data_IF_687636227783
#
_entry.id   IF_687636227783
#
_cell.length_a   1.000
_cell.length_b   1.000
_cell.length_c   1.000
_cell.angle_alpha   90.00
_cell.angle_beta   90.00
_cell.angle_gamma   90.00
#
_symmetry.space_group_name_H-M   'P 1'
#
loop_
_entity.id
_entity.type
_entity.pdbx_description
1 polymer ?
#
# COMPACT_ATOMS: atom_id res chain seq x y z
N UNK A 1 9.21 49.37 9.13
CA UNK A 1 10.20 48.81 9.63
C UNK A 1 9.72 47.40 10.39
N UNK A 2 9.19 46.74 10.25
CA UNK A 2 8.31 45.53 10.32
C UNK A 2 7.83 44.36 9.88
N UNK A 3 8.60 44.35 8.71
CA UNK A 3 8.25 43.35 7.79
C UNK A 3 9.38 42.24 7.10
N UNK A 4 10.70 42.63 7.63
CA UNK A 4 11.75 41.99 7.00
C UNK A 4 11.81 40.96 7.96
N UNK A 5 11.35 40.75 9.75
CA UNK A 5 11.51 40.22 10.37
C UNK A 5 11.03 38.23 10.28
N UNK A 6 9.64 38.46 9.81
CA UNK A 6 9.04 37.51 9.44
C UNK A 6 9.21 36.94 8.27
N UNK A 7 10.05 37.12 7.72
CA UNK A 7 10.24 36.83 6.55
C UNK A 7 11.33 35.90 6.66
N UNK A 8 13.25 36.36 7.44
CA UNK A 8 13.67 35.83 7.87
C UNK A 8 13.22 34.41 8.55
N UNK A 9 12.11 34.18 9.39
CA UNK A 9 11.95 33.05 10.57
C UNK A 9 11.29 32.09 9.51
N UNK A 10 10.67 32.62 8.52
CA UNK A 10 9.73 31.38 7.84
C UNK A 10 11.37 30.76 6.75
N UNK A 11 11.84 31.26 6.04
CA UNK A 11 13.32 30.99 5.65
C UNK A 11 13.89 30.44 6.69
N UNK A 12 14.86 30.61 7.64
CA UNK A 12 15.16 29.75 8.70
C UNK A 12 14.58 28.03 8.92
N UNK A 13 13.12 28.19 9.05
CA UNK A 13 12.42 27.06 9.30
C UNK A 13 12.73 26.14 8.09
N UNK A 14 12.91 26.41 7.37
CA UNK A 14 13.15 25.85 5.55
C UNK A 14 14.33 25.25 5.62
N UNK A 15 15.26 26.10 5.78
CA UNK A 15 16.66 25.83 5.86
C UNK A 15 16.95 24.65 7.05
N UNK A 16 16.72 24.86 8.43
CA UNK A 16 16.96 24.01 9.40
C UNK A 16 16.57 22.06 8.54
N UNK A 17 14.77 22.33 8.15
CA UNK A 17 14.63 20.94 7.45
C UNK A 17 15.24 20.46 6.44
N UNK A 18 16.21 21.49 5.52
CA UNK A 18 16.95 20.53 4.57
C UNK A 18 18.43 20.37 4.87
N UNK A 19 18.70 20.77 6.28
CA UNK A 19 20.30 20.67 7.13
C UNK A 19 19.96 19.34 7.93
N UNK A 20 18.61 18.84 8.30
CA UNK A 20 18.21 17.37 9.24
C UNK A 20 18.32 16.16 8.36
N UNK A 21 18.43 16.54 6.89
CA UNK A 21 18.39 15.31 6.24
C UNK A 21 19.73 14.86 5.57
N UNK A 22 20.69 15.80 5.84
CA UNK A 22 22.15 15.87 4.85
C UNK A 22 23.13 14.75 6.26
N UNK A 23 23.43 14.57 7.31
CA UNK A 23 23.97 14.11 8.55
C UNK A 23 23.42 12.91 8.69
N UNK A 24 23.66 11.69 8.41
CA UNK A 24 24.59 10.71 8.41
C UNK A 24 25.09 9.64 6.96
N UNK A 25 26.51 10.33 7.54
CA UNK A 25 27.58 9.82 7.05
C UNK A 25 29.17 9.94 7.65
N UNK A 26 29.35 9.07 8.13
CA UNK A 26 30.56 8.20 8.83
C UNK A 26 31.65 9.27 9.61
N UNK A 27 31.62 8.63 11.04
CA UNK A 27 32.88 8.90 11.66
C UNK A 27 32.85 7.42 12.00
N UNK A 28 33.91 6.75 11.67
CA UNK A 28 35.41 5.25 11.70
C UNK A 28 35.73 5.99 12.74
N UNK A 29 35.32 5.94 14.28
CA UNK A 29 36.62 6.01 15.28
C UNK A 29 37.95 4.28 15.40
N UNK A 30 38.87 4.67 14.64
CA UNK A 30 39.83 3.85 14.72
C UNK A 30 40.01 3.03 16.10
N UNK A 31 40.07 2.07 16.75
CA UNK A 31 40.12 1.60 17.97
C UNK A 31 41.52 -0.25 17.31
N UNK A 32 42.46 -0.05 17.89
CA UNK A 32 43.42 -1.09 18.69
C UNK A 32 43.38 -2.66 17.82
N UNK A 33 43.96 -2.79 16.73
CA UNK A 33 44.56 -4.26 16.98
C UNK A 33 45.10 -4.66 17.70
N UNK A 34 45.31 -5.93 18.66
CA UNK A 34 46.52 -6.43 18.96
C UNK A 34 47.05 -7.55 18.06
N UNK A 35 48.39 -7.32 18.31
CA UNK A 35 49.62 -7.70 17.35
C UNK A 35 49.57 -9.20 17.56
N UNK A 36 50.17 -10.05 17.00
CA UNK A 36 50.73 -11.04 16.61
C UNK A 36 51.39 -11.30 15.49
N UNK A 37 53.32 -11.75 15.66
CA UNK A 37 54.06 -12.27 14.65
C UNK A 37 53.76 -13.18 14.21
N UNK A 38 55.05 -13.46 13.30
CA UNK A 38 55.03 -14.24 12.35
C UNK A 38 55.42 -15.54 11.59
N UNK A 39 55.01 -16.48 10.86
CA UNK A 39 55.41 -17.98 10.48
C UNK A 39 55.53 -18.40 9.32
N UNK A 40 56.44 -17.93 8.51
CA UNK A 40 57.06 -19.20 7.31
C UNK A 40 56.04 -20.04 6.26
N UNK A 41 56.63 -19.63 5.36
CA UNK A 41 56.18 -20.44 4.03
C UNK A 41 57.48 -21.65 4.25
N UNK A 42 57.09 -22.37 3.14
CA UNK A 42 56.82 -22.40 1.42
C UNK A 42 56.33 -23.56 0.70
N UNK A 43 56.47 -23.93 -0.37
CA UNK A 43 56.71 -24.40 -1.38
C UNK A 43 55.51 -25.09 -2.24
N UNK A 44 55.56 -24.98 -3.32
CA UNK A 44 55.05 -25.61 -4.91
C UNK A 44 55.08 -24.82 -5.94
N UNK A 45 55.19 -25.08 -7.03
CA UNK A 45 55.51 -25.11 -8.16
C UNK A 45 54.69 -25.77 -8.94
N UNK A 46 53.61 -25.81 -10.02
CA UNK A 46 54.09 -26.40 -11.49
C UNK A 46 53.21 -25.34 -12.62
N UNK A 47 53.87 -25.18 -13.31
CA UNK A 47 53.05 -23.83 -14.73
C UNK A 47 52.29 -25.22 -15.62
N UNK A 48 51.41 -24.48 -16.45
CA UNK A 48 50.71 -25.09 -18.05
C UNK A 48 49.75 -24.17 -18.01
N UNK A 49 49.51 -22.90 -19.06
CA UNK A 49 49.50 -22.55 -20.16
C UNK A 49 48.35 -22.95 -20.58
N UNK A 50 47.53 -21.92 -21.46
CA UNK A 50 46.32 -21.89 -22.36
C UNK A 50 46.24 -20.13 -22.26
N UNK A 51 46.03 -19.33 -23.10
CA UNK A 51 45.27 -18.30 -23.99
C UNK A 51 45.10 -18.33 -25.60
N UNK A 52 44.65 -17.85 -26.23
CA UNK A 52 43.46 -16.76 -25.72
C UNK A 52 42.47 -17.40 -27.10
N UNK A 53 41.27 -16.50 -27.06
CA UNK A 53 40.53 -15.88 -27.93
C UNK A 53 39.79 -14.60 -27.43
N UNK A 54 39.98 -13.47 -28.00
CA UNK A 54 39.45 -12.18 -27.63
C UNK A 54 38.20 -11.94 -28.82
N UNK A 55 36.82 -11.61 -28.69
CA UNK A 55 36.60 -10.75 -29.19
C UNK A 55 36.50 -9.43 -28.60
N UNK A 56 36.88 -8.36 -29.02
CA UNK A 56 36.69 -7.23 -28.20
C UNK A 56 35.12 -6.15 -28.84
N UNK A 57 35.09 -5.19 -27.99
CA UNK A 57 33.97 -4.16 -28.95
C UNK A 57 33.46 -3.40 -27.69
N UNK A 58 33.49 -1.91 -27.72
CA UNK A 58 32.50 -0.86 -27.35
C UNK A 58 32.70 -0.24 -26.30
N UNK A 59 33.49 0.77 -25.98
CA UNK A 59 33.44 1.89 -25.21
C UNK A 59 32.29 2.78 -25.47
N UNK A 60 31.43 3.38 -24.62
CA UNK A 60 30.34 4.42 -24.92
C UNK A 60 30.10 5.27 -23.79
N UNK A 61 30.68 5.62 -23.01
CA UNK A 61 30.26 6.45 -21.72
C UNK A 61 29.65 7.65 -22.33
N UNK A 62 28.78 8.52 -21.72
CA UNK A 62 27.89 9.45 -21.69
C UNK A 62 28.24 10.64 -20.46
N UNK A 63 28.83 11.42 -21.23
CA UNK A 63 28.94 12.77 -19.89
C UNK A 63 27.40 13.27 -19.85
N UNK A 64 27.26 13.46 -18.60
CA UNK A 64 26.74 15.15 -18.06
C UNK A 64 27.57 16.34 -17.94
N UNK A 65 27.26 17.21 -18.67
CA UNK A 65 28.15 18.64 -18.45
C UNK A 65 27.60 19.52 -17.40
N UNK A 66 28.67 19.77 -16.53
CA UNK A 66 28.76 20.72 -15.30
C UNK A 66 27.82 21.89 -15.46
N UNK A 67 27.75 22.47 -14.09
CA UNK A 67 26.68 23.72 -13.32
C UNK A 67 28.43 23.80 -12.57
N UNK A 68 28.34 25.14 -12.12
CA UNK A 68 29.43 25.92 -11.99
C UNK A 68 29.90 25.88 -10.15
N UNK A 69 31.30 25.52 -9.57
CA UNK A 69 31.57 25.91 -8.83
C UNK A 69 31.70 27.45 -8.15
N UNK A 70 31.44 27.58 -7.24
CA UNK A 70 31.85 29.15 -6.62
C UNK A 70 32.86 29.17 -5.40
N UNK A 71 33.84 29.96 -5.74
CA UNK A 71 35.16 29.87 -4.72
C UNK A 71 34.49 30.53 -3.25
N UNK A 72 34.95 30.00 -2.03
CA UNK A 72 35.40 31.02 -1.30
C UNK A 72 36.90 30.62 -0.55
N UNK A 73 37.57 31.13 -0.51
CA UNK A 73 39.03 31.22 0.23
C UNK A 73 38.40 31.08 1.73
N UNK A 74 39.79 30.25 2.15
CA UNK A 74 40.28 29.95 3.04
C UNK A 74 40.37 31.13 4.19
N UNK A 75 40.83 31.13 5.63
CA UNK A 75 40.99 32.43 6.49
C UNK A 75 40.78 31.95 8.20
N UNK A 76 41.84 31.36 8.72
CA UNK A 76 42.33 31.51 9.85
C UNK A 76 41.65 31.36 11.27
N UNK A 77 41.70 29.98 11.74
CA UNK A 77 41.53 29.76 13.16
C UNK A 77 42.02 31.42 13.90
N UNK A 78 42.02 31.64 15.49
CA UNK A 78 41.73 31.01 16.33
C UNK A 78 41.23 31.22 18.22
N UNK A 79 40.94 29.49 18.60
CA UNK A 79 41.36 30.25 20.03
C UNK A 79 39.84 29.99 21.13
N UNK A 80 40.13 29.21 21.81
CA UNK A 80 39.63 28.73 23.44
C UNK A 80 38.44 28.28 24.12
N UNK A 81 38.45 27.48 24.65
CA UNK A 81 38.26 26.64 26.26
C UNK A 81 36.60 25.99 26.42
N UNK A 82 36.44 24.90 27.03
CA UNK A 82 35.56 24.17 27.49
C UNK A 82 36.17 24.69 28.88
N UNK A 83 34.68 24.84 30.08
CA UNK A 83 34.55 23.70 30.45
C UNK A 83 33.26 23.54 31.37
N UNK A 84 32.57 22.30 31.27
CA UNK A 84 32.71 21.38 32.48
C UNK A 84 31.50 21.74 33.12
N UNK A 85 30.34 20.49 33.19
CA UNK A 85 30.08 19.66 34.33
C UNK A 85 28.47 20.20 35.29
N UNK A 86 27.45 19.47 35.42
CA UNK A 86 26.87 18.91 36.22
C UNK A 86 25.17 19.30 36.53
N UNK A 87 24.28 18.52 36.68
CA UNK A 87 22.57 18.74 36.64
C UNK A 87 22.65 18.79 38.35
N UNK A 88 21.59 18.75 39.20
CA UNK A 88 20.71 18.05 38.48
C UNK A 88 18.96 18.89 39.28
N UNK A 89 17.57 18.67 38.92
CA UNK A 89 16.56 18.45 39.52
C UNK A 89 15.64 19.78 39.97
N UNK A 90 13.76 19.41 39.33
CA UNK A 90 13.67 20.57 39.87
C UNK A 90 12.30 20.37 39.43
N UNK A 91 11.23 20.09 39.99
CA UNK A 91 9.68 19.93 40.28
C UNK A 91 9.08 21.60 39.42
N UNK A 92 8.13 20.94 38.60
CA UNK A 92 6.88 21.51 38.51
C UNK A 92 5.57 21.24 37.64
N UNK A 93 4.72 21.11 38.06
CA UNK A 93 2.96 21.36 36.60
C UNK A 93 2.30 21.90 37.49
N UNK A 94 0.70 22.37 37.07
CA UNK A 94 0.78 22.52 35.60
C UNK A 94 0.78 24.23 35.43
N UNK A 95 0.44 24.82 34.10
CA UNK A 95 0.14 26.18 33.87
C UNK A 95 -0.66 25.81 32.72
N UNK A 96 -1.69 26.28 32.85
CA UNK A 96 -2.95 26.80 31.86
C UNK A 96 -2.57 27.26 30.35
N UNK A 97 -3.38 26.69 29.79
CA UNK A 97 -3.39 27.05 28.29
C UNK A 97 -3.44 28.43 27.90
N UNK A 98 -3.09 28.99 26.92
CA UNK A 98 -3.83 29.61 26.14
C UNK A 98 -4.34 29.61 24.73
N UNK A 99 -5.47 30.06 24.74
CA UNK A 99 -6.69 29.49 23.59
C UNK A 99 -5.89 30.60 22.46
N UNK A 100 -5.73 30.15 21.41
CA UNK A 100 -5.18 30.98 20.47
C UNK A 100 -5.77 29.80 19.14
N UNK A 101 -7.31 29.56 18.30
CA UNK A 101 -7.69 29.62 17.57
C UNK A 101 -7.47 30.52 16.19
N UNK A 102 -6.55 30.33 15.37
CA UNK A 102 -7.09 31.19 14.24
C UNK A 102 -8.59 31.02 13.56
N UNK A 103 -9.73 31.58 13.80
CA UNK A 103 -10.95 32.03 12.83
C UNK A 103 -10.62 32.58 11.33
N UNK A 104 -11.03 31.35 10.61
CA UNK A 104 -10.65 31.40 9.56
C UNK A 104 -12.43 32.75 8.83
N UNK A 105 -11.60 33.48 8.08
CA UNK A 105 -12.52 34.65 8.20
C UNK A 105 -14.09 34.31 7.01
N UNK A 106 -15.41 34.33 7.38
CA UNK A 106 -16.56 33.94 6.31
C UNK A 106 -16.07 34.79 4.96
N UNK A 107 -16.18 33.65 3.70
CA UNK A 107 -16.03 33.94 2.58
C UNK A 107 -17.96 34.50 2.09
N UNK A 108 -17.80 35.59 1.59
CA UNK A 108 -18.97 36.40 0.96
C UNK A 108 -20.25 35.16 0.39
N UNK A 109 -21.20 35.37 0.93
CA UNK A 109 -22.18 34.93 -0.32
C UNK A 109 -22.69 35.60 -0.80
N UNK A 110 -22.55 34.97 -2.42
CA UNK A 110 -23.52 35.93 -3.62
C UNK A 110 -23.17 34.77 -4.79
N UNK A 111 -24.31 33.61 -4.80
CA UNK A 111 -25.08 33.24 -5.65
C UNK A 111 -26.38 32.23 -5.43
N UNK A 112 -27.63 33.22 -5.25
CA UNK A 112 -28.52 32.87 -5.25
C UNK A 112 -29.33 32.46 -6.52
N UNK A 113 -29.15 30.52 -6.07
CA UNK A 113 -29.78 30.19 -7.42
C UNK A 113 -31.43 29.84 -7.18
N UNK A 114 -31.81 30.79 -8.55
CA UNK A 114 -33.37 30.68 -8.24
C UNK A 114 -33.69 29.73 -9.49
N UNK A 115 -34.69 28.66 -9.22
CA UNK A 115 -35.12 27.96 -9.72
C UNK A 115 -36.01 27.80 -11.27
N UNK A 116 -36.58 27.95 -12.43
CA UNK A 116 -37.38 27.79 -13.25
C UNK A 116 -38.15 26.32 -12.98
N UNK A 117 -39.69 26.95 -12.72
CA UNK A 117 -40.49 25.54 -12.95
C UNK A 117 -40.64 24.46 -13.72
N UNK A 118 -41.68 24.11 -13.94
CA UNK A 118 -42.78 23.48 -14.46
C UNK A 118 -42.79 23.68 -15.99
N UNK A 119 -42.50 22.40 -16.43
CA UNK A 119 -43.46 21.85 -17.52
C UNK A 119 -43.89 21.00 -17.46
N UNK A 120 -45.39 20.55 -17.27
CA UNK A 120 -45.95 19.36 -17.28
C UNK A 120 -45.98 19.03 -18.71
N UNK A 121 -46.78 17.90 -19.52
CA UNK A 121 -47.72 17.05 -20.09
C UNK A 121 -46.53 16.57 -21.48
N UNK A 122 -46.97 15.15 -21.95
CA UNK A 122 -47.24 14.87 -22.83
C UNK A 122 -47.62 12.98 -22.76
N UNK A 123 -48.73 12.38 -22.00
CA UNK A 123 -49.14 10.98 -22.54
C UNK A 123 -48.84 11.02 -24.26
N UNK A 124 -48.64 9.46 -24.28
CA UNK A 124 -49.48 8.49 -25.18
C UNK A 124 -48.74 7.26 -25.19
N UNK A 125 -50.24 6.86 -24.81
CA UNK A 125 -50.53 5.07 -24.94
C UNK A 125 -49.97 4.24 -25.58
N UNK A 126 -50.17 2.88 -25.93
CA UNK A 126 -50.47 2.06 -26.48
C UNK A 126 -50.22 0.91 -27.42
N UNK A 127 -49.92 -0.46 -27.34
CA UNK A 127 -50.08 -1.52 -28.14
C UNK A 127 -49.54 -2.59 -27.83
N UNK A 128 -49.83 -3.21 -27.05
CA UNK A 128 -49.67 -5.35 -26.84
C UNK A 128 -49.74 -5.84 -28.43
N UNK A 129 -49.09 -6.86 -28.96
CA UNK A 129 -49.24 -7.77 -30.04
C UNK A 129 -48.76 -8.96 -29.62
N UNK A 130 -49.43 -10.22 -29.51
CA UNK A 130 -48.80 -11.01 -29.37
C UNK A 130 -48.12 -12.39 -30.44
N UNK A 131 -47.97 -13.24 -30.61
CA UNK A 131 -47.74 -14.38 -31.76
C UNK A 131 -45.95 -14.52 -31.84
N UNK A 132 -45.56 -15.96 -32.31
CA UNK A 132 -46.05 -17.75 -32.23
C UNK A 132 -44.84 -18.25 -32.62
N UNK A 133 -45.14 -19.30 -32.34
CA UNK A 133 -43.53 -20.28 -31.96
C UNK A 133 -43.56 -20.52 -33.65
N UNK A 134 -42.58 -20.92 -34.11
CA UNK A 134 -42.51 -22.59 -34.97
C UNK A 134 -41.20 -23.42 -34.33
N UNK A 135 -41.62 -24.63 -33.91
CA UNK A 135 -40.55 -25.71 -33.60
C UNK A 135 -40.54 -26.49 -35.36
N UNK A 136 -38.79 -26.92 -35.25
CA UNK A 136 -38.33 -28.17 -36.21
C UNK A 136 -37.59 -29.53 -35.26
N UNK A 137 -38.40 -30.66 -35.03
CA UNK A 137 -38.12 -31.53 -34.79
C UNK A 137 -37.52 -32.26 -35.67
N UNK A 138 -36.11 -32.88 -35.13
CA UNK A 138 -35.44 -34.04 -35.49
C UNK A 138 -34.10 -34.82 -34.77
N UNK A 139 -34.41 -35.66 -33.92
CA UNK A 139 -33.02 -36.55 -33.71
C UNK A 139 -33.21 -37.91 -35.08
N UNK A 140 -31.90 -38.54 -34.79
CA UNK A 140 -32.29 -40.27 -34.14
C UNK A 140 -30.29 -40.14 -33.95
N UNK A 141 -30.13 -41.24 -32.94
CA UNK A 141 -28.75 -41.50 -32.76
C UNK A 141 -27.39 -42.17 -33.72
N UNK A 142 -26.76 -42.78 -33.44
CA UNK A 142 -25.54 -43.84 -33.56
C UNK A 142 -24.15 -43.60 -34.18
N UNK A 143 -23.24 -43.32 -32.87
CA UNK A 143 -21.80 -44.35 -33.10
C UNK A 143 -20.56 -44.08 -34.10
N UNK A 144 -19.84 -43.49 -33.33
CA UNK A 144 -18.31 -43.84 -33.17
C UNK A 144 -17.07 -43.68 -34.44
N UNK A 145 -16.20 -43.21 -34.45
CA UNK A 145 -14.73 -43.73 -35.27
C UNK A 145 -14.24 -42.35 -35.96
N UNK A 146 -13.06 -41.52 -36.07
CA UNK A 146 -12.25 -41.84 -36.88
C UNK A 146 -11.47 -40.46 -37.39
N UNK A 147 -10.26 -39.74 -37.08
CA UNK A 147 -9.13 -39.04 -37.47
C UNK A 147 -9.89 -37.53 -38.12
N UNK A 148 -9.53 -36.88 -36.75
CA UNK A 148 -8.21 -35.49 -37.81
C UNK A 148 -8.81 -34.81 -38.74
N UNK A 149 -9.20 -33.67 -38.41
CA UNK A 149 -8.68 -32.09 -39.14
C UNK A 149 -9.06 -31.08 -38.33
N UNK A 150 -8.55 -30.31 -37.40
CA UNK A 150 -8.52 -28.72 -37.71
C UNK A 150 -9.51 -28.12 -37.89
N UNK A 151 -10.48 -27.47 -36.72
CA UNK A 151 -11.50 -26.32 -37.46
C UNK A 151 -11.15 -25.41 -36.14
N UNK A 152 -10.95 -24.14 -36.02
CA UNK A 152 -10.52 -23.68 -34.69
C UNK A 152 -12.30 -23.05 -34.06
N UNK A 153 -12.45 -23.17 -33.16
CA UNK A 153 -13.30 -21.98 -32.36
C UNK A 153 -12.63 -21.77 -31.14
N UNK A 154 -11.39 -21.27 -30.77
CA UNK A 154 -11.03 -20.20 -29.68
C UNK A 154 -12.01 -18.93 -30.33
N UNK A 155 -13.12 -19.04 -29.59
CA UNK A 155 -13.74 -18.13 -28.88
C UNK A 155 -13.00 -17.18 -27.99
N UNK A 156 -11.87 -16.75 -27.81
CA UNK A 156 -11.74 -15.94 -27.31
C UNK A 156 -12.44 -14.38 -27.44
N UNK A 157 -13.22 -14.06 -26.60
CA UNK A 157 -13.78 -13.06 -26.97
C UNK A 157 -12.44 -12.40 -25.78
N UNK A 158 -11.94 -11.52 -27.05
CA UNK A 158 -10.81 -10.01 -26.12
C UNK A 158 -12.28 -9.47 -25.36
N UNK A 159 -11.99 -9.81 -24.25
CA UNK A 159 -12.52 -8.91 -23.03
C UNK A 159 -11.98 -7.17 -23.33
N UNK A 160 -12.86 -6.49 -23.38
CA UNK A 160 -11.74 -5.46 -23.23
C UNK A 160 -11.32 -4.73 -22.45
N UNK A 161 -9.80 -4.12 -22.40
CA UNK A 161 -9.18 -4.23 -20.62
C UNK A 161 -10.26 -3.38 -19.85
N UNK A 162 -10.42 -3.51 -18.73
CA UNK A 162 -11.38 -3.06 -17.64
C UNK A 162 -10.62 -2.35 -16.70
N UNK A 163 -10.92 -1.18 -15.84
CA UNK A 163 -10.23 -1.16 -15.02
C UNK A 163 -11.75 -0.91 -13.82
N UNK A 164 -11.39 -1.37 -12.54
CA UNK A 164 -12.58 -1.19 -11.03
C UNK A 164 -12.42 -0.02 -11.16
N UNK A 165 -13.54 1.15 -10.13
CA UNK A 165 -13.39 1.76 -9.13
C UNK A 165 -14.55 1.76 -8.25
N UNK A 166 -14.39 2.15 -6.89
CA UNK A 166 -14.56 1.71 -5.66
C UNK A 166 -14.76 2.94 -4.65
N UNK A 167 -16.13 3.52 -4.58
CA UNK A 167 -15.65 4.88 -4.03
C UNK A 167 -16.31 4.44 -2.10
N UNK A 168 -15.79 4.54 -1.41
CA UNK A 168 -15.82 4.48 -0.17
C UNK A 168 -16.11 5.88 0.91
N UNK A 169 -16.93 5.22 2.42
CA UNK A 169 -16.65 6.34 3.31
C UNK A 169 -16.21 5.27 4.94
N UNK A 170 -15.89 5.82 5.73
CA UNK A 170 -15.85 5.13 7.12
C UNK A 170 -14.85 3.96 7.09
N UNK A 171 -13.73 3.73 6.62
CA UNK A 171 -12.66 2.50 6.16
C UNK A 171 -13.39 1.50 6.03
N UNK A 172 -14.15 1.79 4.14
CA UNK A 172 -14.60 0.83 3.69
C UNK A 172 -16.19 0.60 3.94
N UNK A 173 -16.43 0.59 5.36
CA UNK A 173 -17.92 0.42 5.31
C UNK A 173 -19.22 1.18 4.73
N UNK A 174 -19.10 2.16 4.40
CA UNK A 174 -20.51 2.60 3.32
C UNK A 174 -19.87 2.54 1.63
N UNK A 175 -20.61 2.04 0.58
CA UNK A 175 -20.13 1.98 -0.18
C UNK A 175 -20.73 3.52 -1.20
N UNK A 176 -20.30 4.13 -1.95
CA UNK A 176 -20.40 5.43 -2.17
C UNK A 176 -20.82 5.12 -3.80
N UNK A 177 -20.00 4.26 -4.48
CA UNK A 177 -20.20 4.11 -5.66
C UNK A 177 -19.44 2.85 -5.73
N UNK A 178 -20.04 2.12 -6.75
CA UNK A 178 -18.81 0.72 -7.54
C UNK A 178 -19.43 0.91 -8.84
N UNK A 179 -18.04 0.92 -9.50
CA UNK A 179 -18.33 0.68 -10.88
C UNK A 179 -17.10 0.08 -11.76
N UNK A 180 -17.14 -0.78 -13.07
CA UNK A 180 -16.49 -0.77 -14.06
C UNK A 180 -16.45 -0.15 -15.05
N UNK A 181 -15.70 0.27 -15.26
CA UNK A 181 -15.25 0.79 -16.68
C UNK A 181 -13.85 0.39 -17.97
N UNK A 182 -14.04 0.92 -18.97
CA UNK A 182 -13.16 0.05 -20.00
C UNK A 182 -12.30 1.18 -20.17
N UNK A 183 -11.05 0.65 -19.99
CA UNK A 183 -9.73 1.61 -19.99
C UNK A 183 -9.71 2.04 -21.48
N UNK A 184 -9.90 3.21 -21.63
CA UNK A 184 -9.48 4.02 -22.49
C UNK A 184 -7.82 4.39 -22.49
N UNK A 185 -7.07 4.19 -23.40
CA UNK A 185 -5.97 3.77 -23.31
C UNK A 185 -4.63 4.83 -23.46
N UNK A 186 -5.46 5.82 -22.57
CA UNK A 186 -4.48 6.79 -21.60
C UNK A 186 -4.83 7.73 -20.30
N UNK A 187 -5.92 6.79 -19.71
CA UNK A 187 -6.30 7.10 -18.68
C UNK A 187 -5.67 7.19 -17.07
N UNK A 188 -5.59 8.36 -16.89
CA UNK A 188 -5.60 8.29 -15.12
C UNK A 188 -6.27 8.20 -14.10
N UNK A 189 -5.81 7.82 -12.80
CA UNK A 189 -7.28 8.07 -11.57
C UNK A 189 -7.83 8.59 -11.85
N UNK A 190 -8.20 10.32 -11.62
CA UNK A 190 -8.35 11.44 -11.48
C UNK A 190 -9.70 11.81 -12.89
N UNK A 191 -8.68 11.27 -14.09
CA UNK A 191 -9.84 11.51 -15.21
C UNK A 191 -11.15 9.79 -15.08
N UNK A 192 -10.43 9.13 -14.82
CA UNK A 192 -11.63 7.91 -14.29
C UNK A 192 -12.81 8.54 -13.32
N UNK A 193 -11.92 8.77 -12.29
CA UNK A 193 -12.99 8.93 -11.25
C UNK A 193 -13.67 10.33 -11.79
N UNK A 194 -13.18 11.38 -12.92
CA UNK A 194 -14.16 12.35 -12.90
C UNK A 194 -15.39 12.14 -14.24
N UNK A 195 -14.93 11.14 -14.70
CA UNK A 195 -15.71 10.09 -15.92
C UNK A 195 -16.90 9.29 -15.03
N UNK A 196 -17.02 8.99 -14.01
CA UNK A 196 -18.30 9.01 -13.27
C UNK A 196 -18.51 9.09 -11.68
N UNK A 197 -18.34 10.07 -11.21
CA UNK A 197 -18.51 11.44 -10.13
C UNK A 197 -18.38 12.56 -10.71
N UNK A 198 -19.14 13.94 -9.62
CA UNK A 198 -18.37 14.62 -9.59
C UNK A 198 -17.53 14.85 -8.50
N UNK A 199 -16.28 15.64 -9.11
CA UNK A 199 -15.05 15.93 -8.47
C UNK A 199 -14.88 17.22 -8.25
N UNK A 200 -14.82 17.92 -7.22
CA UNK A 200 -14.21 18.99 -6.93
C UNK A 200 -12.47 18.39 -6.62
N UNK A 201 -11.85 19.66 -6.70
CA UNK A 201 -10.13 19.36 -6.84
C UNK A 201 -9.68 20.74 -6.74
N UNK A 202 -8.72 20.45 -6.02
CA UNK A 202 -7.48 21.44 -5.15
C UNK A 202 -6.13 21.87 -5.92
N UNK A 203 -5.64 22.41 -5.35
CA UNK A 203 -4.00 22.82 -5.77
C UNK A 203 -3.62 22.14 -7.10
N UNK A 204 -4.18 23.45 -8.04
CA UNK A 204 -4.16 22.89 -9.42
C UNK A 204 -4.23 22.50 -10.25
N UNK A 205 -5.79 21.21 -9.30
CA UNK A 205 -6.43 20.21 -10.00
C UNK A 205 -6.03 19.13 -10.08
N UNK A 206 -4.86 18.87 -9.40
CA UNK A 206 -4.01 17.62 -9.06
C UNK A 206 -5.12 16.89 -7.91
N UNK A 207 -5.11 17.60 -7.22
CA UNK A 207 -5.71 16.88 -5.47
C UNK A 207 -7.26 16.69 -5.30
N UNK A 208 -7.80 15.64 -5.03
CA UNK A 208 -9.18 15.40 -5.00
C UNK A 208 -9.79 16.44 -3.78
N UNK A 209 -10.50 17.04 -3.80
CA UNK A 209 -10.92 17.34 -2.27
C UNK A 209 -12.63 17.27 -2.02
N UNK A 210 -12.80 16.75 -2.72
CA UNK A 210 -14.45 16.13 -2.93
C UNK A 210 -14.89 15.15 -3.97
N UNK A 211 -15.83 14.56 -3.78
CA UNK A 211 -16.25 13.44 -4.36
C UNK A 211 -18.24 13.18 -4.20
N UNK A 212 -18.69 13.43 -5.27
CA UNK A 212 -20.42 13.52 -5.00
C UNK A 212 -20.87 14.49 -4.09
N UNK A 213 -20.39 15.84 -3.37
CA UNK A 213 -20.81 16.80 -2.86
C UNK A 213 -20.33 16.63 -1.21
N UNK A 214 -19.32 15.21 -0.84
CA UNK A 214 -18.71 15.01 -0.26
C UNK A 214 -17.56 15.49 0.12
N UNK A 215 -17.12 17.00 0.88
CA UNK A 215 -15.79 17.70 0.77
C UNK A 215 -14.72 16.77 1.80
N UNK A 216 -13.19 17.01 1.87
CA UNK A 216 -12.51 17.00 3.01
C UNK A 216 -12.98 18.30 3.68
N UNK A 217 -12.74 17.58 5.18
CA UNK A 217 -13.04 17.97 6.11
C UNK A 217 -11.51 18.40 7.25
N UNK A 218 -11.68 18.98 8.18
CA UNK A 218 -9.95 19.10 9.21
C UNK A 218 -10.06 17.52 10.02
N UNK A 219 -9.46 16.74 10.10
CA UNK A 219 -8.88 15.62 10.13
C UNK A 219 -10.00 14.62 9.47
N UNK A 220 -10.38 14.83 8.34
CA UNK A 220 -10.85 13.52 7.60
C UNK A 220 -11.28 14.26 5.73
N UNK A 221 -9.95 13.28 5.18
CA UNK A 221 -10.05 13.63 3.75
C UNK A 221 -10.35 12.00 2.98
N UNK A 222 -9.88 12.30 1.73
CA UNK A 222 -10.20 11.22 0.65
C UNK A 222 -8.33 10.49 0.59
N UNK A 223 -8.38 9.31 0.70
CA UNK A 223 -7.60 8.54 0.33
C UNK A 223 -7.82 7.62 -0.65
N UNK A 224 -6.99 7.64 -1.56
CA UNK A 224 -6.76 6.67 -2.62
C UNK A 224 -5.78 5.49 -2.75
N UNK A 225 -5.93 4.14 -2.96
CA UNK A 225 -5.72 2.76 -3.20
C UNK A 225 -5.46 2.37 -4.59
N UNK A 226 -4.83 2.05 -5.01
CA UNK A 226 -4.47 0.85 -6.54
C UNK A 226 -3.67 -0.39 -6.10
N UNK A 227 -4.76 -0.92 -5.97
CA UNK A 227 -4.29 -2.63 -5.93
C UNK A 227 -3.64 -2.85 -4.84
N UNK A 228 -4.55 -2.08 -3.55
CA UNK A 228 -4.75 -2.35 -2.20
C UNK A 228 -3.06 -1.24 -1.76
N UNK A 229 -2.57 -0.66 -2.56
CA UNK A 229 -1.82 -0.32 -2.26
C UNK A 229 -2.09 1.57 -1.77
N UNK A 230 -1.71 2.07 -0.85
CA UNK A 230 -2.08 3.44 -1.16
C UNK A 230 -1.06 4.42 -1.99
N UNK A 231 -1.42 5.18 -3.10
CA UNK A 231 -0.59 5.67 -4.38
C UNK A 231 0.53 6.72 -3.40
N UNK A 232 1.30 6.72 -3.97
CA UNK A 232 2.29 7.04 -3.77
C UNK A 232 2.60 8.62 -5.03
N UNK A 233 1.83 8.97 -5.99
CA UNK A 233 1.85 10.26 -6.67
C UNK A 233 -0.12 10.40 -6.58
N UNK A 234 -0.03 11.60 -7.09
CA UNK A 234 -1.38 12.18 -7.25
C UNK A 234 -2.40 11.57 -8.00
N UNK A 235 -3.12 11.35 -8.02
CA UNK A 235 -4.41 10.90 -9.34
C UNK A 235 -4.35 11.46 -10.21
N UNK A 236 -4.40 12.44 -10.71
CA UNK A 236 -3.91 13.30 -12.05
C UNK A 236 -2.29 12.29 -12.59
N UNK A 237 -1.20 12.19 -12.26
CA UNK A 237 -0.18 10.99 -12.56
C UNK A 237 -0.03 9.89 -12.46
N UNK A 238 -1.24 9.03 -11.93
CA UNK A 238 -1.28 7.36 -12.03
C UNK A 238 -1.83 7.17 -13.09
N UNK A 239 -0.99 6.58 -14.12
CA UNK A 239 -1.43 5.52 -15.39
C UNK A 239 -2.18 4.47 -15.23
N UNK A 240 -3.56 4.00 -15.08
CA UNK A 240 -4.13 2.95 -15.14
C UNK A 240 -3.84 2.04 -16.05
N UNK A 241 -3.48 0.72 -15.64
CA UNK A 241 -3.22 -0.19 -16.60
C UNK A 241 -4.52 -1.19 -16.27
N UNK A 242 -4.72 -2.47 -17.27
CA UNK A 242 -5.95 -3.18 -17.22
C UNK A 242 -6.36 -4.26 -16.06
N UNK A 243 -6.75 -4.02 -15.33
CA UNK A 243 -7.23 -5.04 -14.57
C UNK A 243 -7.08 -4.27 -12.82
N UNK A 244 -6.97 -3.08 -13.10
CA UNK A 244 -6.29 -2.24 -12.36
C UNK A 244 -7.66 -2.53 -11.07
N UNK A 245 -7.53 -2.35 -9.78
CA UNK A 245 -8.43 -1.80 -8.84
C UNK A 245 -8.51 -0.50 -7.95
N UNK A 246 -9.47 0.41 -8.14
CA UNK A 246 -9.02 1.91 -7.80
C UNK A 246 -9.64 1.62 -6.44
N UNK A 247 -9.67 2.44 -5.30
CA UNK A 247 -10.20 2.18 -4.06
C UNK A 247 -10.26 3.51 -3.91
N UNK A 248 -11.15 4.47 -3.29
CA UNK A 248 -10.94 6.06 -2.92
C UNK A 248 -11.80 5.61 -1.22
N UNK A 249 -11.31 5.85 -0.42
CA UNK A 249 -11.97 6.14 1.09
C UNK A 249 -11.98 7.32 1.61
N UNK A 250 -13.21 7.84 1.96
CA UNK A 250 -13.18 8.91 2.93
C UNK A 250 -13.33 8.74 4.32
N UNK A 251 -11.93 8.89 5.05
CA UNK A 251 -11.98 8.56 6.45
C UNK A 251 -11.36 9.26 7.62
N UNK A 252 -11.14 9.52 8.32
CA UNK A 252 -10.58 10.08 9.77
C UNK A 252 -9.22 9.60 9.84
N UNK A 253 -7.77 10.71 9.19
CA UNK A 253 -6.46 10.38 9.84
C UNK A 253 -5.94 10.78 10.54
N UNK A 254 -6.80 11.80 12.05
CA UNK A 254 -6.39 12.09 12.97
C UNK A 254 -5.41 11.32 14.03
N UNK A 255 -5.33 9.92 13.81
CA UNK A 255 -4.36 9.23 14.58
C UNK A 255 -3.84 7.91 13.79
N UNK A 256 -4.53 7.19 13.24
CA UNK A 256 -3.63 6.13 12.38
C UNK A 256 -2.78 6.67 11.06
N UNK A 257 -2.76 7.88 10.70
CA UNK A 257 -1.97 8.81 10.02
C UNK A 257 -2.19 8.15 8.58
N UNK A 258 -1.59 8.12 7.78
CA UNK A 258 -2.02 7.53 6.64
C UNK A 258 -1.39 5.32 6.47
N UNK A 259 -2.23 5.21 6.29
CA UNK A 259 -2.61 3.50 5.91
C UNK A 259 -1.86 2.84 4.42
N UNK A 260 -0.65 2.38 4.56
CA UNK A 260 0.07 2.79 3.75
C UNK A 260 -0.39 0.90 2.44
N UNK A 261 -0.84 -0.02 3.00
CA UNK A 261 -1.69 -0.65 2.57
C UNK A 261 -2.94 -1.52 3.00
N UNK A 262 -3.51 -1.90 2.47
CA UNK A 262 -4.86 -2.50 2.91
C UNK A 262 -5.51 -3.85 2.30
N UNK A 263 -5.88 -4.86 2.94
CA UNK A 263 -6.64 -6.14 2.65
C UNK A 263 -7.78 -5.57 1.56
N UNK A 264 -8.51 -4.81 1.53
CA UNK A 264 -9.54 -4.23 0.64
C UNK A 264 -9.40 -4.76 -1.16
N UNK A 265 -8.33 -5.25 -1.33
CA UNK A 265 -8.14 -5.64 -3.09
C UNK A 265 -7.46 -6.67 -2.54
N UNK A 266 -7.62 -7.21 -2.01
CA UNK A 266 -7.09 -8.77 -2.31
C UNK A 266 -7.99 -9.24 -3.77
N UNK A 267 -6.75 -10.13 -4.54
CA UNK A 267 -5.42 -10.53 -4.38
C UNK A 267 -4.63 -9.72 -5.30
N UNK A 268 -5.39 -8.69 -5.69
CA UNK A 268 -4.46 -7.61 -6.49
C UNK A 268 -3.28 -6.97 -6.07
N UNK A 269 -2.75 -7.28 -4.92
CA UNK A 269 -1.01 -6.81 -4.91
C UNK A 269 -0.19 -7.65 -5.00
N UNK A 270 -0.94 -8.74 -5.17
CA UNK A 270 0.25 -10.16 -5.55
C UNK A 270 0.17 -10.53 -7.09
N UNK A 271 -0.47 -9.91 -7.88
CA UNK A 271 -0.69 -9.91 -9.29
C UNK A 271 0.47 -9.36 -9.88
N UNK A 272 1.21 -10.23 -10.79
CA UNK A 272 2.09 -9.57 -11.60
C UNK A 272 1.59 -8.10 -12.21
N UNK A 273 2.81 -7.25 -12.20
CA UNK A 273 1.96 -6.13 -12.90
C UNK A 273 2.30 -6.35 -14.28
N UNK A 274 1.40 -5.48 -15.00
CA UNK A 274 1.72 -6.15 -16.38
C UNK A 274 2.65 -5.11 -17.23
N UNK A 275 3.30 -5.62 -17.67
CA UNK A 275 4.36 -5.54 -18.75
C UNK A 275 6.52 -5.84 -18.32
N UNK A 276 6.57 -6.15 -17.24
CA UNK A 276 7.51 -6.93 -16.97
C UNK A 276 8.48 -8.37 -16.35
N UNK A 277 9.35 -8.04 -16.39
CA UNK A 277 10.06 -9.18 -15.24
C UNK A 277 10.28 -8.17 -13.72
N UNK A 278 8.91 -8.32 -13.40
CA UNK A 278 8.90 -8.17 -11.86
C UNK A 278 9.34 -9.75 -10.84
N UNK A 279 9.97 -9.87 -9.86
CA UNK A 279 10.16 -10.50 -9.08
C UNK A 279 8.37 -11.15 -8.78
N UNK A 280 8.23 -12.38 -8.50
CA UNK A 280 6.46 -12.67 -7.89
C UNK A 280 6.69 -12.31 -6.41
N UNK A 281 5.14 -12.56 -6.11
CA UNK A 281 4.93 -12.38 -4.67
C UNK A 281 5.72 -13.63 -4.36
N UNK A 282 5.75 -13.59 -2.71
CA UNK A 282 6.56 -14.50 -1.51
C UNK A 282 5.56 -14.62 -0.79
N UNK A 283 5.01 -16.28 -0.73
CA UNK A 283 4.27 -16.57 1.03
C UNK A 283 5.36 -17.41 1.58
N UNK A 284 5.86 -16.30 2.58
CA UNK A 284 6.52 -16.49 4.19
C UNK A 284 5.98 -16.52 5.30
N UNK A 285 5.97 -18.63 5.48
CA UNK A 285 5.58 -18.80 6.91
C UNK A 285 6.62 -19.67 7.90
N UNK A 286 5.88 -19.49 8.97
CA UNK A 286 6.26 -20.03 10.47
C UNK A 286 6.02 -21.75 10.55
N UNK A 287 6.97 -22.43 10.79
CA UNK A 287 6.63 -23.59 11.18
C UNK A 287 5.38 -24.36 11.42
N UNK A 288 4.29 -23.64 12.18
CA UNK A 288 3.39 -24.12 12.89
C UNK A 288 1.78 -23.49 11.56
N UNK A 289 2.53 -23.05 10.88
CA UNK A 289 1.70 -22.26 9.91
C UNK A 289 1.73 -23.34 8.64
N UNK A 290 3.07 -23.93 8.85
CA UNK A 290 2.82 -24.82 7.07
C UNK A 290 1.50 -25.64 6.20
N UNK A 291 1.04 -26.15 7.05
CA UNK A 291 -0.10 -26.59 6.81
C UNK A 291 -1.26 -25.34 6.18
N UNK A 292 -1.46 -24.20 6.64
CA UNK A 292 -2.29 -23.21 5.68
C UNK A 292 -1.58 -23.00 4.82
N UNK A 293 -0.56 -22.99 3.88
CA UNK A 293 0.44 -22.84 2.97
C UNK A 293 -0.24 -23.65 1.61
N UNK A 294 -0.18 -24.23 1.99
CA UNK A 294 -0.44 -25.88 0.51
C UNK A 294 -1.85 -24.86 -0.10
N UNK A 295 -2.97 -25.15 0.67
CA UNK A 295 -4.09 -24.79 -0.14
C UNK A 295 -4.02 -23.48 -0.42
N UNK A 296 -3.32 -22.02 0.07
CA UNK A 296 -3.13 -20.60 -0.69
C UNK A 296 -2.48 -20.88 -2.31
N UNK A 297 -1.57 -21.58 -2.01
CA UNK A 297 -0.88 -21.84 -2.89
C UNK A 297 -1.03 -21.90 -4.64
N UNK A 298 -2.46 -23.17 -4.37
CA UNK A 298 -3.39 -23.62 -4.98
C UNK A 298 -4.41 -22.78 -5.94
N UNK A 299 -4.63 -21.98 -4.83
CA UNK A 299 -5.81 -21.60 -5.17
C UNK A 299 -5.26 -20.35 -5.99
N UNK A 300 -4.03 -19.36 -6.09
CA UNK A 300 -3.18 -18.62 -6.13
C UNK A 300 -2.63 -18.96 -7.45
N UNK A 301 -2.07 -20.26 -7.74
CA UNK A 301 -2.24 -20.28 -9.04
C UNK A 301 -3.01 -20.96 -9.73
N UNK A 302 -4.23 -21.23 -9.86
CA UNK A 302 -5.59 -20.86 -10.17
C UNK A 302 -5.93 -19.81 -10.74
N UNK A 303 -5.58 -18.41 -10.42
CA UNK A 303 -5.52 -17.00 -10.66
C UNK A 303 -4.64 -16.67 -11.05
N UNK A 304 -3.78 -17.32 -11.38
CA UNK A 304 -2.55 -17.01 -12.77
C UNK A 304 -1.64 -16.56 -11.45
N UNK A 305 -1.33 -16.62 -10.24
CA UNK A 305 -0.20 -16.08 -9.82
C UNK A 305 0.83 -16.68 -8.94
N UNK A 306 1.99 -16.63 -10.27
CA UNK A 306 2.88 -17.69 -9.70
C UNK A 306 4.05 -17.02 -8.23
N UNK A 307 3.89 -17.74 -7.19
CA UNK A 307 4.24 -17.31 -5.91
C UNK A 307 5.57 -18.17 -5.42
N UNK A 308 6.24 -17.85 -4.75
CA UNK A 308 8.03 -18.13 -4.38
C UNK A 308 7.23 -18.56 -2.56
N UNK A 309 7.35 -20.38 -2.52
CA UNK A 309 7.06 -20.39 -0.98
C UNK A 309 8.13 -20.71 0.19
N UNK A 310 8.41 -20.10 1.15
CA UNK A 310 9.39 -20.48 1.82
C UNK A 310 9.28 -20.24 3.32
N UNK A 311 9.64 -21.05 4.50
CA UNK A 311 10.18 -20.43 5.65
C UNK A 311 10.29 -19.36 6.11
N UNK A 312 10.07 -18.52 6.98
CA UNK A 312 10.16 -17.34 7.17
C UNK A 312 11.69 -17.02 7.51
N UNK A 313 11.79 -15.93 6.60
CA UNK A 313 13.56 -15.51 6.64
C UNK A 313 13.41 -13.63 6.92
N UNK A 314 13.90 -13.31 8.18
CA UNK A 314 14.05 -11.66 8.50
C UNK A 314 14.60 -10.97 7.62
N UNK A 315 15.77 -11.50 6.82
CA UNK A 315 16.11 -10.62 5.68
C UNK A 315 15.35 -10.26 4.94
N UNK A 316 14.28 -10.88 4.20
CA UNK A 316 13.46 -10.50 2.88
C UNK A 316 12.47 -9.79 3.87
N UNK A 317 12.07 -10.26 5.51
CA UNK A 317 10.98 -8.87 5.93
C UNK A 317 11.73 -7.68 6.00
N UNK A 318 12.73 -7.55 6.07
CA UNK A 318 13.34 -6.22 6.08
C UNK A 318 13.97 -5.18 5.04
N UNK A 319 14.21 -6.19 4.14
CA UNK A 319 14.03 -5.93 2.23
C UNK A 319 13.57 -6.77 1.48
N UNK A 320 11.83 -6.26 1.41
CA UNK A 320 11.23 -6.60 0.65
C UNK A 320 11.10 -6.65 -1.05
N UNK A 321 11.82 -7.80 -1.94
CA UNK A 321 12.14 -7.54 -3.25
C UNK A 321 10.62 -7.39 -3.92
N UNK A 322 9.23 -7.75 -3.39
CA UNK A 322 8.29 -8.01 -3.65
C UNK A 322 7.14 -8.20 -2.99
N UNK A 323 5.84 -7.93 -3.62
CA UNK A 323 5.05 -8.57 -2.32
C UNK A 323 5.27 -9.76 -1.60
N UNK A 324 4.87 -9.50 0.07
CA UNK A 324 5.14 -10.73 1.04
C UNK A 324 3.71 -10.57 1.38
N UNK A 325 3.32 -12.16 1.51
CA UNK A 325 2.34 -12.88 2.57
C UNK A 325 2.93 -13.29 3.73
N UNK A 326 3.27 -13.30 4.81
CA UNK A 326 3.66 -13.56 5.71
C UNK A 326 2.62 -14.19 6.98
N UNK A 327 2.42 -15.42 7.07
CA UNK A 327 1.44 -16.31 7.64
C UNK A 327 2.59 -16.66 9.15
N UNK A 328 1.46 -17.07 9.72
CA UNK A 328 2.31 -17.35 11.53
C UNK A 328 1.13 -17.52 12.75
N UNK A 329 1.64 -18.07 13.85
CA UNK A 329 1.24 -17.92 15.32
C UNK A 329 2.01 -16.44 15.32
N UNK A 330 1.35 -15.91 16.86
CA UNK A 330 1.84 -15.04 17.56
C UNK A 330 3.32 -15.45 18.00
N UNK A 331 2.92 -16.44 18.32
CA UNK A 331 3.80 -16.88 19.52
C UNK A 331 5.35 -17.27 18.69
N UNK A 332 4.94 -17.65 17.58
CA UNK A 332 6.62 -17.98 16.31
C UNK A 332 7.04 -16.42 15.90
N UNK A 333 5.86 -15.64 15.68
CA UNK A 333 6.20 -14.12 14.84
C UNK A 333 6.64 -13.05 15.80
N UNK A 334 6.16 -13.19 17.13
CA UNK A 334 6.93 -12.22 17.71
C UNK A 334 8.58 -12.57 18.44
N UNK A 335 9.21 -13.19 17.93
CA UNK A 335 10.17 -13.44 18.10
C UNK A 335 11.07 -12.53 17.53
N UNK A 336 10.33 -12.73 15.73
CA UNK A 336 11.05 -11.83 14.78
C UNK A 336 10.95 -10.32 15.10
N UNK A 337 12.20 -9.67 14.96
CA UNK A 337 12.27 -8.07 15.98
C UNK A 337 11.28 -7.35 15.22
N UNK A 338 10.97 -7.37 13.61
CA UNK A 338 10.60 -6.40 12.50
C UNK A 338 9.15 -6.51 12.96
N UNK A 339 8.69 -7.94 12.88
CA UNK A 339 7.40 -8.09 13.12
C UNK A 339 7.00 -7.70 14.64
N UNK A 340 7.59 -7.85 15.64
CA UNK A 340 7.49 -7.32 16.80
C UNK A 340 7.49 -5.79 17.12
N UNK A 341 8.20 -4.67 16.13
CA UNK A 341 8.36 -3.60 16.06
C UNK A 341 7.03 -3.18 15.03
N UNK A 342 6.53 -3.79 14.35
CA UNK A 342 5.50 -3.74 13.31
C UNK A 342 3.92 -3.68 14.59
N UNK A 343 3.86 -4.55 15.42
CA UNK A 343 2.96 -5.04 16.17
C UNK A 343 2.40 -3.46 17.14
N UNK A 344 3.87 -3.09 17.80
CA UNK A 344 3.97 -1.95 18.50
C UNK A 344 3.64 -0.95 18.30
N UNK A 345 3.78 -0.63 16.49
CA UNK A 345 3.35 0.55 16.37
C UNK A 345 1.67 0.52 15.93
N UNK A 346 1.20 -0.10 15.61
CA UNK A 346 -0.07 -0.33 15.22
C UNK A 346 -0.80 0.27 14.51
N UNK A 347 -1.80 1.40 14.69
CA UNK A 347 -2.88 2.08 13.67
C UNK A 347 -1.58 3.17 12.71
N UNK A 348 -0.22 3.32 13.44
CA UNK A 348 0.33 4.37 12.26
C UNK A 348 1.01 3.83 11.61
N UNK A 349 0.76 2.22 11.34
CA UNK A 349 1.57 1.37 10.41
C UNK A 349 0.49 0.87 9.55
N UNK A 350 -0.86 0.89 9.85
CA UNK A 350 -1.84 0.27 9.25
C UNK A 350 -2.15 -1.13 10.16
N UNK A 351 -1.81 -1.04 11.29
CA UNK A 351 -1.90 -2.41 11.85
C UNK A 351 -3.16 -2.03 12.99
N UNK A 352 -4.12 -2.68 12.62
CA UNK A 352 -5.23 -2.87 13.40
C UNK A 352 -5.75 -3.48 14.00
N UNK A 353 -5.08 -4.63 14.18
CA UNK A 353 -5.20 -5.91 15.29
C UNK A 353 -3.58 -6.26 15.77
N UNK A 354 -3.74 -5.58 17.24
CA UNK A 354 -2.39 -6.04 17.82
C UNK A 354 -2.29 -6.93 18.80
N UNK A 355 -1.35 -8.10 18.83
CA UNK A 355 -1.19 -9.01 19.78
C UNK A 355 -0.37 -8.97 20.73
N UNK A 356 -1.20 -9.88 21.98
CA UNK A 356 -0.60 -9.54 22.91
C UNK A 356 -0.98 -10.39 23.67
N UNK A 357 -0.24 -10.60 25.33
CA UNK A 357 -0.05 -11.62 25.91
C UNK A 357 -1.95 -12.35 26.31
N UNK A 358 -2.68 -11.37 26.33
CA UNK A 358 -4.13 -11.84 26.87
C UNK A 358 -4.70 -11.82 25.24
N UNK A 359 -4.42 -12.04 23.92
CA UNK A 359 -5.36 -12.09 22.60
C UNK A 359 -4.86 -11.02 22.30
N UNK A 360 -5.96 -10.54 20.72
CA UNK A 360 -6.09 -9.78 19.89
C UNK A 360 -6.54 -8.67 20.62
N UNK A 361 -6.27 -7.35 20.88
CA UNK A 361 -6.06 -5.97 20.76
C UNK A 361 -7.11 -5.46 19.29
N UNK A 362 -8.03 -5.28 19.37
CA UNK A 362 -8.27 -4.63 18.08
C UNK A 362 -8.73 -3.34 18.19
N UNK A 363 -7.99 -2.58 17.57
CA UNK A 363 -7.77 -1.01 17.76
C UNK A 363 -8.64 -0.07 16.86
N UNK A 364 -9.05 1.01 17.11
CA UNK A 364 -10.41 1.83 16.55
C UNK A 364 -9.46 2.50 15.53
N UNK A 365 -10.00 3.70 14.63
CA UNK A 365 -9.31 4.50 13.80
C UNK A 365 -8.66 5.41 14.41
N UNK A 366 -8.64 5.58 15.72
CA UNK A 366 -7.71 6.63 16.81
C UNK A 366 -6.50 5.73 17.28
N UNK A 367 -6.35 4.26 17.01
CA UNK A 367 -5.38 3.39 17.27
C UNK A 367 -5.66 3.16 18.65
N UNK A 368 -6.69 3.16 19.51
CA UNK A 368 -7.16 3.33 20.63
C UNK A 368 -7.54 1.54 20.79
N UNK A 369 -7.71 0.91 21.60
CA UNK A 369 -8.42 -0.59 21.99
C UNK A 369 -9.72 -0.27 22.11
N UNK A 370 -10.44 -0.75 20.87
CA UNK A 370 -12.12 -0.81 20.79
C UNK A 370 -12.21 -2.20 21.31
N UNK A 371 -11.67 -3.58 21.65
CA UNK A 371 -12.19 -4.81 21.72
C UNK A 371 -10.75 -5.68 22.15
N UNK A 372 -11.33 -6.65 22.85
CA UNK A 372 -10.01 -8.16 22.39
C UNK A 372 -10.93 -9.26 22.57
N UNK A 373 -10.16 -9.72 21.20
CA UNK A 373 -10.48 -11.37 20.92
C UNK A 373 -9.10 -11.71 21.98
N UNK A 374 -9.79 -13.20 22.57
CA UNK A 374 -9.02 -14.19 23.33
C UNK A 374 -8.61 -14.83 22.51
N UNK A 375 -9.20 -15.62 21.83
CA UNK A 375 -8.34 -16.03 20.55
C UNK A 375 -8.82 -15.73 19.54
N UNK A 376 -8.18 -16.01 18.16
CA UNK A 376 -8.24 -15.37 17.16
C UNK A 376 -7.12 -14.93 15.84
N UNK A 377 -7.45 -15.03 14.59
CA UNK A 377 -6.88 -14.36 13.88
C UNK A 377 -6.90 -13.00 13.34
N UNK A 378 -5.76 -12.26 12.74
CA UNK A 378 -5.74 -11.28 11.81
C UNK A 378 -5.32 -11.15 10.75
N UNK A 379 -5.93 -10.57 9.54
CA UNK A 379 -5.63 -10.28 8.46
C UNK A 379 -5.33 -8.74 8.06
N UNK A 380 -3.91 -8.22 7.89
CA UNK A 380 -3.41 -7.23 7.35
C UNK A 380 -2.64 -6.84 7.00
N UNK A 381 -2.27 -5.45 6.64
CA UNK A 381 -1.59 -4.92 5.40
C UNK A 381 -0.71 -3.76 6.09
N UNK A 382 0.64 -3.43 5.57
CA UNK A 382 1.40 -2.67 5.56
C UNK A 382 2.57 -2.69 4.64
N UNK A 383 3.33 -1.49 4.49
CA UNK A 383 3.83 -1.08 3.37
C UNK A 383 5.03 -0.19 3.92
N UNK A 384 6.27 -0.08 3.42
CA UNK A 384 7.28 1.34 3.94
C UNK A 384 6.99 2.51 3.42
N UNK A 385 5.68 3.11 3.01
CA UNK A 385 4.85 4.43 2.51
C UNK A 385 4.24 4.22 1.41
N UNK A 386 3.97 5.35 1.22
CA UNK A 386 3.02 5.18 -0.01
C UNK A 386 3.66 4.97 -1.60
N UNK A 387 2.67 4.43 -2.41
CA UNK A 387 3.72 3.50 -3.56
C UNK A 387 4.46 2.58 -3.27
N UNK A 388 4.39 1.99 -2.19
CA UNK A 388 5.00 0.83 -1.85
C UNK A 388 5.03 -0.41 -3.20
N UNK A 389 5.69 -0.82 -3.55
CA UNK A 389 5.63 -1.64 -4.74
C UNK A 389 5.83 -3.08 -4.11
N UNK A 390 6.28 -3.35 -3.09
CA UNK A 390 6.15 -4.84 -1.91
C UNK A 390 6.05 -4.51 -0.76
N UNK A 391 4.21 -4.36 -0.70
CA UNK A 391 3.41 -4.58 0.29
C UNK A 391 3.83 -5.78 1.50
N UNK A 392 3.63 -5.83 3.12
CA UNK A 392 3.59 -6.73 3.73
C UNK A 392 2.72 -7.16 3.92
N UNK A 393 1.86 -8.17 3.33
CA UNK A 393 0.34 -8.72 4.41
C UNK A 393 1.06 -9.87 5.85
N UNK A 394 -0.13 -9.54 6.71
CA UNK A 394 0.36 -10.44 8.01
C UNK A 394 -1.07 -11.20 7.84
N UNK A 395 -0.87 -12.41 8.32
CA UNK A 395 -2.16 -13.31 8.70
C UNK A 395 -1.51 -13.93 9.85
N UNK A 396 -2.26 -13.40 10.71
CA UNK A 396 -1.18 -13.96 12.17
C UNK A 396 -2.05 -14.32 13.15
N UNK A 397 -2.08 -15.91 13.80
CA UNK A 397 -3.28 -16.80 14.45
C UNK A 397 -2.66 -16.48 15.59
N UNK A 398 -3.88 -16.29 16.65
CA UNK A 398 -2.91 -16.80 18.59
C UNK A 398 -2.44 -18.49 18.33
N UNK A 399 -3.28 -18.99 17.58
CA UNK A 399 -3.12 -20.54 17.43
C UNK A 399 -3.12 -20.90 16.06
N UNK A 400 -2.36 -22.25 15.67
CA UNK A 400 -2.27 -22.88 14.51
C UNK A 400 -3.91 -22.53 13.37
N UNK A 401 -4.91 -23.27 14.31
CA UNK A 401 -6.38 -23.29 13.51
C UNK A 401 -6.61 -22.01 13.17
N UNK A 402 -6.59 -20.77 14.11
CA UNK A 402 -6.93 -19.65 13.71
C UNK A 402 -6.27 -18.80 12.10
N UNK A 403 -4.44 -19.47 12.26
CA UNK A 403 -3.97 -18.82 10.94
C UNK A 403 -4.62 -20.29 9.39
N UNK A 404 -5.10 -21.29 9.65
CA UNK A 404 -5.94 -22.28 8.77
C UNK A 404 -7.30 -21.37 8.84
N UNK A 405 -8.23 -20.57 9.62
CA UNK A 405 -8.90 -20.20 9.32
C UNK A 405 -8.69 -19.38 8.51
N UNK A 406 -8.18 -18.18 9.07
CA UNK A 406 -8.04 -17.22 8.11
C UNK A 406 -7.27 -17.34 6.45
N UNK A 407 -6.96 -18.65 6.44
CA UNK A 407 -6.22 -18.47 4.84
C UNK A 407 -8.20 -19.03 4.26
N UNK A 408 -8.43 -20.19 5.18
CA UNK A 408 -9.45 -20.57 4.57
C UNK A 408 -10.88 -19.46 4.03
N UNK A 409 -10.90 -18.26 4.55
CA UNK A 409 -11.31 -17.54 4.03
C UNK A 409 -10.89 -16.61 3.25
N UNK A 410 -9.69 -16.58 3.10
CA UNK A 410 -9.05 -15.80 1.87
C UNK A 410 -9.31 -16.48 0.98
N UNK A 411 -9.52 -17.90 0.71
CA UNK A 411 -9.72 -19.25 -0.16
C UNK A 411 -11.29 -19.51 -0.48
N UNK A 412 -12.10 -19.09 0.25
CA UNK A 412 -13.66 -19.48 -0.06
C UNK A 412 -14.34 -18.31 0.30
N UNK A 413 -13.91 -17.15 0.91
CA UNK A 413 -15.06 -15.84 1.27
C UNK A 413 -13.70 -14.88 1.13
N UNK A 414 -13.50 -14.85 -0.09
CA UNK A 414 -12.11 -13.36 -0.16
C UNK A 414 -13.25 -12.24 -0.56
N UNK A 415 -14.33 -12.20 -0.86
CA UNK A 415 -15.20 -11.01 -0.40
C UNK A 415 -15.27 -10.53 0.51
N UNK A 416 -15.14 -11.08 1.35
CA UNK A 416 -14.90 -10.60 3.25
C UNK A 416 -14.43 -9.44 3.59
N UNK A 417 -12.79 -9.68 2.49
CA UNK A 417 -11.92 -9.03 2.55
C UNK A 417 -12.24 -7.38 2.09
N UNK A 418 -13.25 -7.45 0.66
CA UNK A 418 -13.63 -5.97 0.00
C UNK A 418 -13.82 -5.23 0.86
N UNK A 419 -12.72 -4.10 0.46
CA UNK A 419 -13.07 -2.44 1.27
C UNK A 419 -12.43 -2.88 2.42
N UNK A 420 -12.00 -3.70 3.11
CA UNK A 420 -11.46 -3.44 4.43
C UNK A 420 -9.88 -3.10 4.90
N UNK A 421 -9.95 -2.39 5.83
CA UNK A 421 -8.12 -2.31 5.53
C UNK A 421 -7.40 -3.15 6.52
N UNK A 422 -8.29 -3.83 7.20
CA UNK A 422 -7.88 -5.39 7.80
C UNK A 422 -9.08 -6.38 8.30
N UNK A 423 -8.89 -7.04 9.06
CA UNK A 423 -9.86 -7.96 9.05
C UNK A 423 -9.30 -8.83 10.49
N UNK A 424 -10.43 -8.96 11.47
CA UNK A 424 -9.30 -9.54 12.38
C UNK A 424 -11.04 -11.26 12.68
N UNK A 425 -10.40 -12.34 12.80
CA UNK A 425 -11.41 -13.49 13.02
C UNK A 425 -11.60 -14.10 14.85
N UNK A 426 -12.48 -14.40 15.29
CA UNK A 426 -12.92 -14.50 16.32
C UNK A 426 -14.29 -15.50 16.59
N UNK A 427 -14.38 -16.12 17.21
CA UNK A 427 -15.73 -17.12 17.73
C UNK A 427 -16.37 -16.73 17.03
N UNK A 428 -17.24 -15.41 17.44
CA UNK A 428 -18.04 -14.23 17.10
C UNK A 428 -18.34 -14.10 15.72
N UNK A 429 -17.12 -14.81 14.63
CA UNK A 429 -17.22 -14.61 13.04
C UNK A 429 -16.22 -13.35 12.87
N UNK A 430 -15.98 -12.47 11.84
CA UNK A 430 -14.83 -11.81 10.88
C UNK A 430 -15.46 -10.31 11.41
N UNK A 431 -14.71 -9.54 12.09
CA UNK A 431 -14.64 -8.18 12.05
C UNK A 431 -13.86 -7.02 11.65
N UNK A 432 -14.40 -6.36 10.65
CA UNK A 432 -13.27 -5.29 9.71
C UNK A 432 -12.87 -4.42 10.73
N UNK A 433 -11.90 -4.15 10.46
CA UNK A 433 -10.90 -3.23 11.06
C UNK A 433 -10.76 -1.67 10.06
N UNK A 434 -10.76 -0.68 10.48
CA UNK A 434 -10.32 -0.36 12.32
C UNK A 434 -12.17 -1.20 13.06
N UNK A 435 -11.62 -1.41 13.92
CA UNK A 435 -13.21 -1.58 14.89
C UNK A 435 -13.92 -0.36 15.31
N UNK A 436 -15.18 -0.78 15.46
CA UNK A 436 -15.93 0.49 16.13
C UNK A 436 -15.90 0.62 17.29
#
# INVERSE_FOLDING_TARGET
MHDRRRVTIVLLAALVMVAALGFWSWQVTSGDQPAAGPGASPGGEVAASGEPVEHGGGAGGVLYPHLPQVAAKAGNAPGVTAPAEAGPAGSHAPQAAPEDTPAYPPGEEDNEFRPPGDLAGSEATGGALAGAALRATGAPAGESAGRGKTAALAGGTTEKPSVSLVVTRDFGRQVLLDKEAELESAGTVLALLQGLAKVDTGYGGNFVRGINGLSSEPGRDWFYYVNGVAAGVGAGEYRLQSGDRVWWDYHSWQASGLVPAVVGSYPYPFRPAGGGRTPGPVIMFTPEAARAVDGLQEAWASLGIEVEVKVVDEAVLEQRPAPVLLLGTWAELEKLSSVKELNQRGARVGIFARFTSDGIELLDAAGDKAAVLKAGAAIQATGQGLGDAAPLWLVVGTERKWVEAAVRLMRQAPDQLHQAYGLALGEDGATRLPAE
#
